data_IF_921632313902
#
_entry.id   IF_921632313902
#
_cell.length_a   1.000
_cell.length_b   1.000
_cell.length_c   1.000
_cell.angle_alpha   90.00
_cell.angle_beta   90.00
_cell.angle_gamma   90.00
#
_symmetry.space_group_name_H-M   'P 1'
#
loop_
_entity.id
_entity.type
_entity.pdbx_description
1 polymer ?
#
# COMPACT_ATOMS: atom_id res chain seq x y z
N UNK A 1 -15.49 -7.73 -4.05
CA UNK A 1 -14.26 -8.35 -3.62
C UNK A 1 -12.80 -8.05 -3.89
N UNK A 2 -12.78 -8.80 -4.92
CA UNK A 2 -12.02 -9.43 -6.21
C UNK A 2 -11.05 -8.03 -5.74
N UNK A 3 -11.90 -7.07 -6.62
CA UNK A 3 -11.57 -5.85 -7.51
C UNK A 3 -10.75 -4.96 -6.30
N UNK A 4 -10.83 -4.76 -5.06
CA UNK A 4 -10.54 -4.29 -3.66
C UNK A 4 -8.80 -4.58 -3.77
N UNK A 5 -9.04 -6.28 -3.77
CA UNK A 5 -7.56 -6.97 -2.93
C UNK A 5 -6.31 -6.63 -4.58
N UNK A 6 -7.24 -6.66 -5.80
CA UNK A 6 -6.40 -6.10 -7.08
C UNK A 6 -5.85 -4.98 -6.35
N UNK A 7 -6.76 -4.28 -6.59
CA UNK A 7 -6.42 -2.45 -6.18
C UNK A 7 -5.01 -2.18 -4.49
N UNK A 8 -5.44 -3.08 -3.87
CA UNK A 8 -4.16 -3.01 -2.65
C UNK A 8 -3.30 -3.90 -3.19
N UNK A 9 -3.51 -4.68 -3.73
CA UNK A 9 -1.87 -5.75 -4.35
C UNK A 9 -1.00 -4.26 -5.35
N UNK A 10 -1.91 -4.08 -6.25
CA UNK A 10 -1.57 -2.87 -6.84
C UNK A 10 -0.96 -1.41 -6.00
N UNK A 11 -0.90 -1.56 -5.19
CA UNK A 11 -0.78 -0.02 -4.21
C UNK A 11 0.36 -0.72 -3.39
N UNK A 12 0.17 -1.54 -2.78
CA UNK A 12 1.69 -2.15 -2.65
C UNK A 12 2.94 -2.15 -3.43
N UNK A 13 2.27 -2.76 -4.46
CA UNK A 13 3.55 -2.90 -5.41
C UNK A 13 4.24 -1.54 -6.07
N UNK A 14 3.21 -0.84 -6.06
CA UNK A 14 3.92 0.68 -5.73
C UNK A 14 4.91 1.25 -5.71
N UNK A 15 4.17 1.10 -3.86
CA UNK A 15 5.52 1.67 -2.73
C UNK A 15 6.78 0.64 -2.87
N UNK A 16 6.56 -0.48 -3.42
CA UNK A 16 7.60 -1.66 -3.14
C UNK A 16 8.66 -1.14 -4.30
N UNK A 17 8.38 -0.43 -5.13
CA UNK A 17 8.88 -0.05 -6.29
C UNK A 17 10.23 0.93 -6.29
N UNK A 18 9.95 2.04 -5.49
CA UNK A 18 11.12 2.70 -4.79
C UNK A 18 11.80 2.19 -3.59
N UNK A 19 11.53 1.25 -3.09
CA UNK A 19 12.13 -0.29 -2.23
C UNK A 19 11.96 0.95 -1.11
N UNK A 20 9.98 1.05 -0.80
CA UNK A 20 10.00 1.33 0.34
C UNK A 20 9.06 0.57 1.02
N UNK A 21 9.10 -0.09 2.20
CA UNK A 21 7.73 -0.59 3.01
C UNK A 21 7.18 0.25 3.91
N UNK A 22 5.96 -0.18 3.51
CA UNK A 22 4.40 0.81 4.39
C UNK A 22 4.37 0.12 6.06
N UNK A 23 4.93 -1.05 5.97
CA UNK A 23 4.89 -1.42 7.84
C UNK A 23 3.45 -1.51 8.38
N UNK A 24 2.74 -0.96 7.64
CA UNK A 24 1.32 -0.88 9.09
C UNK A 24 0.24 -1.40 7.79
N UNK A 25 -0.50 -2.26 7.16
CA UNK A 25 -1.48 -2.69 6.17
C UNK A 25 -2.78 -3.28 7.31
N UNK A 26 -3.61 -2.20 8.09
CA UNK A 26 -4.96 -2.42 8.96
C UNK A 26 -5.75 -1.60 8.24
N UNK A 27 -6.76 -2.41 8.31
CA UNK A 27 -8.34 -1.45 7.64
C UNK A 27 -8.12 -0.14 7.88
N UNK A 28 -7.99 0.27 8.84
CA UNK A 28 -8.09 1.67 9.25
C UNK A 28 -7.79 2.36 8.12
N UNK A 29 -6.17 2.30 7.91
CA UNK A 29 -5.53 2.88 7.29
C UNK A 29 -5.73 2.54 5.33
N UNK A 30 -6.97 2.19 5.12
CA UNK A 30 -7.56 1.87 3.90
C UNK A 30 -8.46 2.57 3.37
N UNK A 31 -8.83 3.56 2.77
CA UNK A 31 -9.73 4.84 2.49
C UNK A 31 -10.66 3.98 0.85
N UNK A 32 -11.77 3.94 0.96
CA UNK A 32 -12.69 3.16 -0.20
C UNK A 32 -14.03 4.35 -0.14
N UNK A 33 -14.03 4.54 -1.96
CA UNK A 33 -14.83 5.25 -1.81
C UNK A 33 -15.85 4.19 -2.52
N UNK A 34 -17.04 4.62 -1.48
CA UNK A 34 -18.34 3.79 -1.92
C UNK A 34 -18.92 3.60 -3.09
N UNK A 35 -19.11 4.65 -4.06
CA UNK A 35 -19.79 5.32 -5.06
C UNK A 35 -18.72 4.88 -6.49
N UNK A 36 -17.47 4.64 -6.46
CA UNK A 36 -16.34 4.51 -7.36
C UNK A 36 -15.72 3.21 -7.18
N UNK A 37 -16.08 2.47 -6.33
CA UNK A 37 -14.92 1.42 -5.48
C UNK A 37 -13.37 1.71 -5.61
N UNK A 38 -12.74 2.74 -5.71
CA UNK A 38 -11.33 3.02 -5.47
C UNK A 38 -11.14 2.65 -4.22
N UNK A 39 -9.76 1.80 -4.18
CA UNK A 39 -9.49 1.71 -2.80
C UNK A 39 -7.77 2.61 -2.80
N UNK A 40 -7.84 3.40 -1.33
CA UNK A 40 -6.09 4.33 -1.38
C UNK A 40 -5.59 3.65 0.03
N UNK A 41 -4.55 3.14 -0.23
CA UNK A 41 -3.47 3.15 0.90
C UNK A 41 -3.37 4.45 1.62
N UNK A 42 -3.43 4.81 3.01
CA UNK A 42 -3.17 6.10 3.67
C UNK A 42 -1.98 5.79 5.16
N UNK A 43 -1.81 6.76 5.35
CA UNK A 43 -0.37 6.69 6.68
C UNK A 43 0.63 6.10 6.41
N UNK A 44 1.44 6.78 5.85
CA UNK A 44 3.10 6.39 5.96
C UNK A 44 3.96 6.53 6.97
N UNK A 45 3.20 6.94 8.32
CA UNK A 45 3.77 7.62 9.18
C UNK A 45 5.17 6.33 9.46
N UNK A 46 4.51 5.02 9.44
CA UNK A 46 5.84 3.96 9.92
C UNK A 46 6.42 3.14 8.63
N UNK A 47 6.60 4.35 7.56
CA UNK A 47 7.09 3.46 6.44
C UNK A 47 8.56 3.46 6.59
N UNK A 48 9.57 2.81 5.82
CA UNK A 48 10.79 3.08 5.68
C UNK A 48 11.19 2.47 4.40
N UNK A 49 12.12 3.88 3.99
CA UNK A 49 12.89 3.01 2.49
C UNK A 49 14.33 1.79 3.21
N UNK A 50 14.31 0.58 2.50
CA UNK A 50 15.00 -0.72 2.41
C UNK A 50 16.01 -0.04 1.16
N UNK A 51 17.06 -0.20 2.03
CA UNK A 51 18.76 -0.46 0.85
C UNK A 51 18.67 -1.96 0.71
N UNK A 52 18.71 -2.65 -0.02
CA UNK A 52 19.70 -3.87 -0.07
C UNK A 52 21.05 -3.53 -0.54
N UNK A 53 21.70 -3.94 0.64
CA UNK A 53 23.15 -3.84 0.63
C UNK A 53 23.49 -5.21 -0.05
N UNK A 54 23.69 -4.59 -1.92
CA UNK A 54 24.32 -5.54 -2.57
C UNK A 54 25.54 -6.02 -1.54
N UNK A 55 25.61 -7.96 -1.43
CA UNK A 55 26.59 -8.71 -0.59
C UNK A 55 27.72 -8.75 -1.87
#
# INVERSE_FOLDING_TARGET
MKILMYQLCNSVAFVHDPKVLHRELKLHILLKDHKTMVLKIADFSLSHAIRFMEI
#
